data_IF_449801518557
#
_entry.id   IF_449801518557
#
_cell.length_a   1.000
_cell.length_b   1.000
_cell.length_c   1.000
_cell.angle_alpha   90.00
_cell.angle_beta   90.00
_cell.angle_gamma   90.00
#
_symmetry.space_group_name_H-M   'P 1'
#
loop_
_entity.id
_entity.type
_entity.pdbx_description
1 polymer ?
#
# COMPACT_ATOMS: atom_id res chain seq x y z
N UNK A 1 -1.77 -55.59 26.88
CA UNK A 1 -2.72 -56.25 25.58
C UNK A 1 -3.16 -54.87 24.99
N UNK A 2 -2.84 -54.47 23.93
CA UNK A 2 -3.03 -52.91 23.18
C UNK A 2 -4.13 -53.07 22.29
N UNK A 3 -4.83 -51.73 22.17
CA UNK A 3 -5.70 -51.86 21.51
C UNK A 3 -6.02 -50.32 21.27
N UNK A 4 -5.44 -49.36 20.53
CA UNK A 4 -6.08 -48.72 19.16
C UNK A 4 -7.09 -48.36 19.00
N UNK A 5 -7.03 -47.00 18.51
CA UNK A 5 -7.27 -45.71 17.77
C UNK A 5 -8.62 -45.58 18.04
N UNK A 6 -8.98 -44.53 18.53
CA UNK A 6 -9.99 -43.64 17.84
C UNK A 6 -10.43 -42.52 17.43
N UNK A 7 -10.06 -42.22 16.34
CA UNK A 7 -10.05 -40.53 15.38
C UNK A 7 -11.44 -40.27 15.53
N UNK A 8 -11.69 -38.92 16.16
CA UNK A 8 -12.45 -38.10 15.30
C UNK A 8 -12.30 -36.57 15.87
N UNK A 9 -12.36 -35.65 15.48
CA UNK A 9 -13.13 -33.67 14.99
C UNK A 9 -12.74 -33.31 16.54
N UNK A 10 -12.05 -32.59 16.50
CA UNK A 10 -12.69 -30.97 16.13
C UNK A 10 -11.56 -30.19 16.09
N UNK A 11 -11.80 -28.96 14.54
CA UNK A 11 -11.57 -27.69 14.59
C UNK A 11 -9.73 -27.76 14.35
N UNK A 12 -9.25 -28.01 13.11
CA UNK A 12 -8.09 -27.10 12.46
C UNK A 12 -8.59 -25.47 12.47
N UNK A 13 -7.91 -25.15 13.26
CA UNK A 13 -8.14 -23.67 13.46
C UNK A 13 -7.23 -23.12 12.20
N UNK A 14 -8.04 -23.19 11.44
CA UNK A 14 -7.49 -22.23 10.13
C UNK A 14 -6.75 -20.98 10.99
N UNK A 15 -5.55 -20.50 10.29
CA UNK A 15 -5.06 -19.76 10.58
C UNK A 15 -6.10 -18.20 9.65
N UNK A 16 -6.83 -17.77 10.57
CA UNK A 16 -7.80 -16.52 9.83
C UNK A 16 -7.16 -15.63 8.86
N UNK A 17 -7.43 -16.28 7.59
CA UNK A 17 -7.37 -15.37 6.38
C UNK A 17 -7.17 -13.99 6.76
N UNK A 18 -6.36 -13.14 6.44
CA UNK A 18 -6.32 -11.52 6.32
C UNK A 18 -7.00 -10.69 6.74
N UNK A 19 -7.43 -10.59 7.85
CA UNK A 19 -7.55 -9.43 8.90
C UNK A 19 -6.21 -8.28 8.92
N UNK A 20 -6.13 -7.43 7.48
CA UNK A 20 -5.17 -6.24 7.82
C UNK A 20 -5.70 -5.54 8.95
N UNK A 21 -4.65 -6.25 9.97
CA UNK A 21 -4.06 -5.45 11.37
C UNK A 21 -4.60 -3.92 11.09
N UNK A 22 -4.84 -3.03 12.32
CA UNK A 22 -5.24 -2.04 13.04
C UNK A 22 -3.88 -0.81 11.99
N UNK A 23 -3.33 -0.63 11.18
CA UNK A 23 -2.29 0.59 10.85
C UNK A 23 -2.31 0.53 9.46
N UNK A 24 -2.94 -0.23 8.69
CA UNK A 24 -3.37 -0.28 6.84
C UNK A 24 -3.80 1.04 6.60
N UNK A 25 -4.39 1.78 7.30
CA UNK A 25 -4.90 3.19 7.11
C UNK A 25 -4.23 4.41 7.81
N UNK A 26 -3.38 4.05 8.24
CA UNK A 26 -2.01 4.98 9.02
C UNK A 26 -1.23 5.78 7.39
N UNK A 27 -1.05 6.96 7.27
CA UNK A 27 -0.08 7.53 6.69
C UNK A 27 1.09 6.90 7.08
N UNK A 28 2.10 6.68 8.00
CA UNK A 28 2.82 5.79 8.10
C UNK A 28 2.93 4.48 7.58
N UNK A 29 1.96 3.74 7.70
CA UNK A 29 1.94 2.49 6.48
C UNK A 29 2.23 2.54 5.27
N UNK A 30 1.89 3.86 4.47
CA UNK A 30 1.71 4.61 3.14
C UNK A 30 2.99 4.78 2.91
N UNK A 31 3.56 5.89 3.80
CA UNK A 31 4.96 6.19 3.30
C UNK A 31 5.88 4.80 3.44
N UNK A 32 6.01 4.39 4.33
CA UNK A 32 6.75 2.93 4.43
C UNK A 32 6.21 2.43 3.18
N UNK A 33 5.00 1.47 2.56
CA UNK A 33 5.02 1.36 1.02
C UNK A 33 5.45 2.30 0.09
N UNK A 34 5.29 3.57 -0.13
CA UNK A 34 5.93 4.46 -0.93
C UNK A 34 7.28 4.94 -0.76
N UNK A 35 8.21 4.82 0.12
CA UNK A 35 9.49 4.49 0.64
C UNK A 35 9.92 4.12 -0.55
N UNK A 36 9.48 2.90 -1.24
CA UNK A 36 10.09 1.78 -2.07
C UNK A 36 10.35 2.58 -3.50
N UNK A 37 9.14 3.60 -3.73
CA UNK A 37 9.63 4.06 -5.23
C UNK A 37 10.84 5.38 -5.00
N UNK A 38 11.68 4.64 -5.80
CA UNK A 38 12.51 5.50 -6.22
C UNK A 38 12.68 7.01 -6.97
N UNK A 39 11.70 6.88 -7.94
CA UNK A 39 11.85 8.00 -8.62
C UNK A 39 10.10 8.52 -8.66
N UNK A 40 9.89 9.88 -9.05
CA UNK A 40 8.24 10.31 -9.18
C UNK A 40 7.25 9.65 -9.66
N UNK A 41 7.84 9.51 -10.91
CA UNK A 41 7.03 8.23 -11.61
C UNK A 41 6.33 7.05 -11.19
N UNK A 42 6.40 6.73 -10.48
CA UNK A 42 7.14 5.37 -9.65
C UNK A 42 5.93 5.62 -8.51
N UNK A 43 6.21 6.59 -7.32
CA UNK A 43 5.27 7.36 -6.48
C UNK A 43 4.02 7.64 -7.11
N UNK A 44 3.51 7.91 -7.61
CA UNK A 44 2.78 8.13 -8.54
C UNK A 44 2.05 6.93 -8.78
N UNK A 45 2.24 6.02 -9.88
CA UNK A 45 1.56 5.14 -9.87
C UNK A 45 0.90 4.20 -8.79
N UNK A 46 2.15 4.09 -7.56
CA UNK A 46 1.61 3.79 -6.44
C UNK A 46 1.04 4.24 -6.11
N UNK A 47 0.76 5.38 -5.49
CA UNK A 47 -0.75 6.26 -4.74
C UNK A 47 -1.47 6.14 -5.87
N UNK A 48 -1.63 6.02 -7.34
CA UNK A 48 -2.57 6.02 -8.15
C UNK A 48 -3.48 3.96 -7.77
N UNK A 49 -2.59 3.17 -7.82
CA UNK A 49 -2.94 1.79 -7.41
C UNK A 49 -3.57 1.55 -6.03
N UNK A 50 -3.09 2.48 -5.22
CA UNK A 50 -3.13 2.51 -3.71
C UNK A 50 -4.75 3.17 -3.51
N UNK A 51 -4.65 4.20 -4.41
CA UNK A 51 -6.48 4.82 -3.81
C UNK A 51 -7.30 4.15 -4.64
N UNK A 52 -7.06 3.77 -5.58
CA UNK A 52 -8.21 2.94 -6.42
C UNK A 52 -8.39 1.76 -5.80
N UNK A 53 -7.64 0.98 -4.71
CA UNK A 53 -8.02 -0.21 -4.05
C UNK A 53 -8.81 0.30 -2.50
N UNK A 54 -8.93 1.36 -2.36
CA UNK A 54 -9.25 2.09 -1.42
C UNK A 54 -10.30 3.26 -1.64
N UNK A 55 -10.70 2.84 -2.40
CA UNK A 55 -11.36 4.62 -3.46
C UNK A 55 -12.69 4.61 -2.37
N UNK A 56 -13.23 3.84 -1.66
CA UNK A 56 -14.21 4.07 -0.52
C UNK A 56 -13.94 4.20 0.87
N UNK A 57 -13.09 4.26 1.26
CA UNK A 57 -12.21 4.18 2.44
C UNK A 57 -11.70 5.65 2.30
N UNK A 58 -12.16 7.08 2.58
CA UNK A 58 -12.11 8.07 2.87
C UNK A 58 -10.69 8.63 4.03
N UNK A 59 -10.72 8.01 4.97
CA UNK A 59 -9.63 7.43 6.10
C UNK A 59 -8.41 7.10 4.87
N UNK A 60 -8.19 5.97 4.44
CA UNK A 60 -7.47 5.72 3.93
C UNK A 60 -6.66 6.61 2.72
N UNK A 61 -7.40 7.12 2.04
CA UNK A 61 -7.13 8.12 1.05
C UNK A 61 -6.91 9.47 1.60
N UNK A 62 -7.24 9.90 2.63
CA UNK A 62 -6.29 10.94 3.21
C UNK A 62 -5.26 10.67 3.96
N UNK A 63 -4.53 9.19 3.86
CA UNK A 63 -3.50 8.95 4.87
C UNK A 63 -2.61 8.41 3.44
N UNK A 64 -3.43 8.09 2.32
CA UNK A 64 -2.79 7.73 1.22
C UNK A 64 -1.76 9.13 1.21
N UNK A 65 -2.62 10.08 0.78
CA UNK A 65 -2.26 11.47 0.44
C UNK A 65 -1.08 12.94 0.69
N UNK A 66 -1.32 12.04 2.34
CA UNK A 66 -0.61 12.39 3.41
C UNK A 66 1.29 11.97 2.72
N UNK A 67 0.89 10.58 2.87
CA UNK A 67 2.29 10.12 2.87
C UNK A 67 2.34 9.91 1.21
N UNK A 68 1.64 10.33 0.25
CA UNK A 68 2.28 11.17 -1.33
C UNK A 68 2.79 11.89 -1.36
N UNK A 69 2.77 13.14 -0.42
CA UNK A 69 3.20 14.56 -0.53
C UNK A 69 4.51 14.13 0.10
N UNK A 70 4.66 13.89 1.72
CA UNK A 70 6.03 13.30 2.24
C UNK A 70 6.79 12.64 1.64
N UNK A 71 6.45 11.33 0.64
CA UNK A 71 7.44 11.01 -0.27
C UNK A 71 7.96 11.82 -1.60
N UNK A 72 7.21 12.05 -2.23
CA UNK A 72 7.32 13.64 -3.13
C UNK A 72 8.39 14.73 -2.68
N UNK A 73 8.02 15.34 -1.27
CA UNK A 73 9.59 16.17 -0.78
C UNK A 73 10.60 15.46 -0.49
N UNK A 74 10.78 14.18 -0.20
CA UNK A 74 11.92 13.34 -0.03
C UNK A 74 12.75 13.08 -1.11
N UNK A 75 11.71 13.14 -2.43
CA UNK A 75 12.42 12.69 -3.54
C UNK A 75 12.76 14.02 -4.31
N UNK A 76 12.02 14.99 -4.25
CA UNK A 76 12.25 16.58 -4.36
C UNK A 76 14.05 16.58 -3.79
N UNK A 77 14.25 16.87 -2.55
CA UNK A 77 15.13 16.97 -1.56
C UNK A 77 16.22 16.22 -2.31
N UNK A 78 15.92 15.11 -2.87
CA UNK A 78 16.89 14.03 -3.62
C UNK A 78 17.35 14.66 -5.06
N UNK A 79 16.96 15.91 -5.37
CA UNK A 79 16.85 16.16 -6.47
C UNK A 79 16.09 15.60 -8.11
N UNK A 80 14.64 14.65 -7.23
CA UNK A 80 14.11 14.60 -8.23
C UNK A 80 13.17 15.71 -8.35
N UNK A 81 13.49 16.90 -9.24
CA UNK A 81 12.29 17.92 -9.25
C UNK A 81 11.26 17.87 -10.16
N UNK A 82 11.42 17.44 -11.27
CA UNK A 82 10.36 17.16 -12.27
C UNK A 82 9.74 15.99 -12.14
N UNK A 83 8.46 15.08 -12.15
CA UNK A 83 7.73 14.67 -12.56
C UNK A 83 7.71 15.00 -14.56
N UNK A 84 9.03 14.52 -14.90
CA UNK A 84 8.93 14.19 -16.62
C UNK A 84 7.49 13.89 -16.83
N UNK A 85 6.41 14.43 -17.21
CA UNK A 85 5.30 14.55 -16.89
C UNK A 85 5.31 15.20 -18.57
N UNK A 86 5.88 14.56 -19.29
CA UNK A 86 5.70 14.91 -21.11
C UNK A 86 4.22 14.79 -21.51
N UNK A 87 3.37 15.33 -20.60
CA UNK A 87 1.84 14.91 -21.18
C UNK A 87 1.75 16.22 -21.99
N UNK A 88 2.47 17.41 -21.85
CA UNK A 88 2.19 18.68 -22.96
C UNK A 88 2.50 19.09 -23.91
N UNK A 89 3.39 17.72 -24.80
CA UNK A 89 3.87 18.28 -26.33
C UNK A 89 3.55 17.04 -27.35
N UNK A 90 2.73 16.16 -27.15
CA UNK A 90 1.54 15.63 -28.25
C UNK A 90 1.10 16.84 -29.01
N UNK A 91 1.41 17.44 -30.28
CA UNK A 91 1.35 18.43 -31.12
C UNK A 91 -0.53 18.68 -31.14
N UNK A 92 -0.65 19.81 -31.52
CA UNK A 92 -1.98 19.79 -32.17
C UNK A 92 -1.83 21.67 -32.34
#
# INVERSE_FOLDING_TARGET
MQSSIGLNNTHNSHPNSGEPGFDTQSHGHWLNHFSRASKPETLVRMARSAANKNKENTKALIAIRIAEDLREAELINAGFTRLDFDYADSEL
#
